data_IF_918062433539
#
_entry.id   IF_918062433539
#
_cell.length_a   1.000
_cell.length_b   1.000
_cell.length_c   1.000
_cell.angle_alpha   90.00
_cell.angle_beta   90.00
_cell.angle_gamma   90.00
#
_symmetry.space_group_name_H-M   'P 1'
#
loop_
_entity.id
_entity.type
_entity.pdbx_description
1 polymer ?
#
# COMPACT_ATOMS: atom_id res chain seq x y z
N UNK A 1 3.21 41.72 -3.25
CA UNK A 1 2.69 41.17 -1.68
C UNK A 1 2.89 39.73 -1.66
N UNK A 2 1.89 39.06 -2.49
CA UNK A 2 2.12 37.42 -2.22
C UNK A 2 3.50 36.90 -2.54
N UNK A 3 4.39 37.39 -2.90
CA UNK A 3 5.54 36.93 -3.08
C UNK A 3 6.03 36.53 -2.27
N UNK A 4 6.60 37.63 -1.30
CA UNK A 4 7.66 38.07 -0.40
C UNK A 4 6.49 36.99 0.99
N UNK A 5 5.66 36.31 1.02
CA UNK A 5 5.09 35.20 2.11
C UNK A 5 5.43 34.20 1.39
N UNK A 6 5.97 33.77 -0.02
CA UNK A 6 5.60 32.34 -0.16
C UNK A 6 7.07 32.27 0.41
N UNK A 7 8.24 33.36 0.21
CA UNK A 7 9.65 32.95 0.04
C UNK A 7 9.86 33.22 1.90
N UNK A 8 8.69 33.55 2.85
CA UNK A 8 9.37 33.65 4.07
C UNK A 8 9.19 31.98 4.88
N UNK A 9 7.80 31.31 4.28
CA UNK A 9 7.84 29.80 4.73
C UNK A 9 8.64 28.58 4.43
N UNK A 10 8.99 29.04 2.94
CA UNK A 10 10.06 28.34 2.56
C UNK A 10 11.16 28.05 3.38
N UNK A 11 11.74 29.53 3.58
CA UNK A 11 12.98 29.68 4.76
C UNK A 11 12.77 29.31 6.21
N UNK A 12 11.78 29.47 6.78
CA UNK A 12 11.29 28.58 7.87
C UNK A 12 10.97 27.04 7.79
N UNK A 13 11.21 26.27 6.55
CA UNK A 13 10.99 25.15 6.78
C UNK A 13 12.53 24.54 6.31
N UNK A 14 13.27 25.05 5.67
CA UNK A 14 14.53 24.72 5.46
C UNK A 14 15.66 25.05 6.94
N UNK A 15 14.95 25.73 7.81
CA UNK A 15 15.78 25.83 8.97
C UNK A 15 15.41 24.38 10.28
N UNK A 16 14.05 24.33 10.15
CA UNK A 16 13.65 22.74 10.45
C UNK A 16 14.11 21.69 10.45
N UNK A 17 14.70 21.44 9.27
CA UNK A 17 15.39 20.55 8.38
C UNK A 17 16.52 20.51 8.89
N UNK A 18 17.15 21.51 8.90
CA UNK A 18 18.51 21.77 9.39
C UNK A 18 18.81 21.32 10.64
N UNK A 19 18.29 21.53 11.96
CA UNK A 19 18.14 21.40 12.66
C UNK A 19 17.68 19.69 13.30
N UNK A 20 17.12 18.90 12.83
CA UNK A 20 17.35 17.34 12.39
C UNK A 20 18.56 16.85 12.54
N UNK A 21 19.42 17.45 11.33
CA UNK A 21 20.36 16.33 11.41
C UNK A 21 21.58 16.73 12.09
N UNK A 22 21.55 17.66 13.40
CA UNK A 22 22.65 18.14 13.92
C UNK A 22 22.83 17.73 15.34
N UNK A 23 21.99 16.46 15.49
CA UNK A 23 21.57 16.28 17.10
C UNK A 23 21.89 14.62 16.84
N UNK A 24 22.17 13.50 16.45
CA UNK A 24 22.71 12.37 16.43
C UNK A 24 23.99 11.95 15.32
N UNK A 25 25.05 12.41 15.60
CA UNK A 25 26.25 11.35 15.26
C UNK A 25 25.53 9.70 15.28
N UNK A 26 26.03 9.10 14.02
CA UNK A 26 25.45 7.80 14.22
C UNK A 26 26.66 7.37 15.51
N UNK A 27 26.38 6.14 16.34
CA UNK A 27 27.56 5.54 16.89
C UNK A 27 28.20 4.59 16.29
N UNK A 28 28.73 4.58 15.56
CA UNK A 28 29.93 3.50 14.68
C UNK A 28 31.08 4.62 14.56
N UNK A 29 32.12 3.77 14.86
CA UNK A 29 33.73 3.87 15.05
C UNK A 29 34.59 5.06 15.70
N UNK A 30 35.21 4.36 16.56
CA UNK A 30 36.83 4.36 16.45
C UNK A 30 37.23 4.12 18.51
N UNK A 31 38.27 3.46 18.66
CA UNK A 31 39.07 3.46 19.77
C UNK A 31 38.83 2.12 20.02
N UNK A 32 39.12 0.42 19.57
CA UNK A 32 40.86 0.25 19.36
C UNK A 32 41.68 0.24 21.07
N UNK A 33 41.88 -1.19 20.86
CA UNK A 33 42.26 -1.73 22.00
C UNK A 33 43.71 -0.92 23.12
N UNK A 34 43.34 -0.12 23.86
CA UNK A 34 44.40 0.14 24.95
C UNK A 34 44.46 -0.85 26.29
N UNK A 35 45.50 -1.35 26.75
CA UNK A 35 45.89 -2.31 28.10
C UNK A 35 45.40 -1.74 28.96
N UNK A 36 44.10 -2.60 29.86
CA UNK A 36 43.89 -2.84 31.01
C UNK A 36 44.51 -1.91 32.51
N UNK A 37 44.80 -0.95 32.35
CA UNK A 37 45.54 -0.20 33.89
C UNK A 37 44.42 -0.43 34.59
N UNK A 38 44.96 -1.04 35.89
CA UNK A 38 44.20 -1.29 37.33
C UNK A 38 44.19 -0.19 37.95
N UNK A 39 42.94 -0.24 38.33
CA UNK A 39 42.14 1.49 39.47
C UNK A 39 42.01 2.16 39.04
N UNK A 40 40.97 2.67 37.99
CA UNK A 40 40.22 3.98 38.23
C UNK A 40 38.75 3.39 38.75
N UNK A 41 38.29 4.33 40.18
CA UNK A 41 37.63 3.59 40.75
C UNK A 41 36.36 4.48 39.57
N UNK A 42 35.63 3.17 38.51
CA UNK A 42 34.48 3.61 38.49
C UNK A 42 33.31 5.16 39.21
N UNK A 43 33.19 5.92 38.95
CA UNK A 43 32.25 6.80 39.80
C UNK A 43 31.16 6.23 39.84
N UNK A 44 30.87 6.41 40.85
CA UNK A 44 29.09 5.20 41.52
C UNK A 44 28.14 5.89 40.16
N UNK A 45 27.70 4.85 39.90
CA UNK A 45 26.44 5.41 38.45
C UNK A 45 25.18 5.69 38.92
N UNK A 46 25.79 6.31 40.26
CA UNK A 46 24.01 7.47 40.53
C UNK A 46 23.67 8.50 40.96
N UNK A 47 24.22 9.33 40.23
CA UNK A 47 24.14 11.02 39.92
C UNK A 47 23.18 11.17 38.83
N UNK A 48 22.70 10.51 37.75
CA UNK A 48 21.83 11.44 36.96
C UNK A 48 20.47 10.88 37.64
N UNK A 49 19.70 12.34 37.94
CA UNK A 49 18.69 11.55 38.70
C UNK A 49 17.69 11.02 37.56
N UNK A 50 17.00 9.86 38.06
CA UNK A 50 15.85 8.95 37.23
C UNK A 50 15.58 9.92 36.03
N UNK A 51 16.02 9.81 34.59
CA UNK A 51 15.63 10.78 33.27
C UNK A 51 14.48 10.62 33.18
N UNK A 52 13.99 9.14 33.52
CA UNK A 52 12.33 8.96 33.04
C UNK A 52 11.22 9.25 33.90
N UNK A 53 11.51 10.29 35.50
CA UNK A 53 10.76 11.52 35.78
C UNK A 53 10.75 12.68 35.35
N UNK A 54 11.49 13.02 34.34
CA UNK A 54 11.48 13.87 33.62
C UNK A 54 10.67 13.71 32.07
N UNK A 55 10.77 12.38 31.98
CA UNK A 55 9.69 12.32 30.46
C UNK A 55 8.45 11.88 30.99
N UNK A 56 7.93 12.05 32.32
CA UNK A 56 6.75 11.43 32.49
C UNK A 56 6.04 13.28 32.46
N UNK A 57 4.44 12.65 32.69
CA UNK A 57 3.79 13.94 32.21
C UNK A 57 3.81 14.70 33.72
N UNK A 58 4.15 15.64 34.04
CA UNK A 58 4.14 16.21 35.14
C UNK A 58 2.92 17.06 35.85
N UNK A 59 1.61 16.99 34.98
CA UNK A 59 0.65 17.39 35.78
C UNK A 59 -0.29 17.02 34.59
N UNK A 60 -1.74 16.67 35.26
CA UNK A 60 -2.80 15.99 34.62
C UNK A 60 -3.23 17.09 33.77
N UNK A 61 -3.41 16.65 32.87
CA UNK A 61 -4.38 17.78 31.51
C UNK A 61 -5.67 17.41 32.21
N UNK A 62 -5.99 19.08 31.87
CA UNK A 62 -7.48 19.37 32.22
C UNK A 62 -8.63 19.14 30.93
N UNK A 63 -10.09 18.91 31.67
CA UNK A 63 -10.60 18.64 30.66
C UNK A 63 -10.97 19.10 29.31
N UNK A 64 -10.94 20.11 29.27
CA UNK A 64 -10.60 21.06 28.32
C UNK A 64 -10.11 20.60 27.34
N UNK A 65 -8.52 20.96 27.60
CA UNK A 65 -7.06 20.52 26.85
C UNK A 65 -7.52 19.32 26.37
N UNK A 66 -7.81 18.11 26.79
CA UNK A 66 -8.32 16.71 26.43
C UNK A 66 -9.54 16.94 25.22
N UNK A 67 -10.50 17.61 25.86
CA UNK A 67 -11.17 17.61 24.46
C UNK A 67 -10.81 18.73 23.39
N UNK A 68 -10.12 19.48 23.40
CA UNK A 68 -9.46 20.18 22.12
C UNK A 68 -8.41 19.38 21.45
N UNK A 69 -7.91 18.60 21.97
CA UNK A 69 -7.06 17.41 21.37
C UNK A 69 -7.73 16.49 21.01
N UNK A 70 -9.05 15.90 21.24
CA UNK A 70 -9.85 15.20 20.34
C UNK A 70 -10.59 15.68 19.70
N UNK A 71 -11.65 17.19 19.78
CA UNK A 71 -12.33 17.49 18.91
C UNK A 71 -12.43 19.12 18.36
N UNK A 72 -10.89 19.45 18.82
CA UNK A 72 -10.60 20.47 17.57
C UNK A 72 -10.02 20.70 16.33
N UNK A 73 -10.71 21.19 15.25
CA UNK A 73 -10.46 20.97 13.79
C UNK A 73 -8.52 21.31 13.26
N UNK A 74 -7.76 20.80 14.68
CA UNK A 74 -6.16 21.07 14.19
C UNK A 74 -5.76 20.43 13.55
N UNK A 75 -4.99 20.19 13.33
CA UNK A 75 -4.14 18.98 12.22
C UNK A 75 -3.69 17.56 13.21
N UNK A 76 -3.59 17.79 14.39
CA UNK A 76 -2.91 16.81 14.63
C UNK A 76 -4.37 15.98 15.95
N UNK A 77 -5.62 16.75 15.69
CA UNK A 77 -6.89 16.08 16.63
C UNK A 77 -7.36 14.93 15.49
N UNK A 78 -7.79 14.13 16.57
CA UNK A 78 -8.79 13.01 16.58
C UNK A 78 -9.97 13.36 15.15
N UNK A 79 -10.76 14.24 15.54
CA UNK A 79 -11.74 14.31 14.68
C UNK A 79 -11.58 14.78 13.27
N UNK A 80 -9.93 15.58 13.35
CA UNK A 80 -9.45 16.23 11.79
C UNK A 80 -8.97 14.99 11.17
N UNK A 81 -8.40 13.94 12.10
CA UNK A 81 -7.94 12.64 11.49
C UNK A 81 -8.87 11.69 10.65
N UNK A 82 -10.30 11.69 11.22
CA UNK A 82 -11.33 9.97 11.16
C UNK A 82 -12.73 10.78 10.82
N UNK A 83 -13.10 12.21 11.36
CA UNK A 83 -14.13 12.63 11.27
C UNK A 83 -14.71 13.48 10.05
N UNK A 84 -13.47 13.82 9.19
CA UNK A 84 -13.67 14.14 8.01
C UNK A 84 -14.37 13.38 6.99
N UNK A 85 -15.75 13.63 6.44
CA UNK A 85 -16.19 12.96 5.47
C UNK A 85 -15.50 12.48 3.82
N UNK A 86 -15.47 10.90 3.63
CA UNK A 86 -14.50 11.16 2.42
C UNK A 86 -15.20 11.49 1.02
N UNK A 87 -14.38 12.08 0.45
CA UNK A 87 -14.97 12.77 -0.55
C UNK A 87 -14.20 11.98 -1.51
N UNK A 88 -13.76 10.41 -1.63
CA UNK A 88 -13.04 9.81 -2.71
C UNK A 88 -13.82 8.26 -3.24
N UNK A 89 -14.99 8.85 -2.70
CA UNK A 89 -16.05 8.10 -3.20
C UNK A 89 -16.65 8.05 -4.31
N UNK A 90 -17.07 7.10 -5.66
CA UNK A 90 -17.72 7.30 -7.04
C UNK A 90 -18.75 5.87 -7.17
N UNK A 91 -19.43 6.36 -7.76
CA UNK A 91 -20.36 4.83 -8.16
C UNK A 91 -19.46 4.30 -9.43
N UNK A 92 -19.60 2.91 -9.66
CA UNK A 92 -18.98 2.34 -10.90
C UNK A 92 -20.14 2.80 -11.69
N UNK A 93 -19.41 2.62 -13.14
CA UNK A 93 -20.36 2.75 -14.66
C UNK A 93 -20.92 1.08 -14.85
N UNK A 94 -20.62 0.30 -14.17
CA UNK A 94 -21.10 -1.16 -14.48
C UNK A 94 -22.30 -1.81 -13.90
N UNK A 95 -21.63 -2.01 -12.29
CA UNK A 95 -22.92 -2.32 -11.31
C UNK A 95 -23.05 -1.01 -10.64
N UNK A 96 -22.92 -0.11 -10.47
CA UNK A 96 -23.81 0.64 -9.41
C UNK A 96 -22.81 1.26 -8.07
N UNK A 97 -21.64 0.21 -8.00
CA UNK A 97 -21.23 -0.23 -6.88
C UNK A 97 -20.74 1.48 -6.15
N UNK A 98 -20.34 1.92 -5.11
CA UNK A 98 -19.39 2.60 -4.48
C UNK A 98 -18.37 2.15 -4.52
N UNK A 99 -16.83 2.94 -4.86
CA UNK A 99 -15.52 2.37 -4.63
C UNK A 99 -14.91 3.57 -4.69
N UNK A 100 -13.42 3.49 -4.62
CA UNK A 100 -12.51 4.39 -4.08
C UNK A 100 -11.96 5.11 -5.01
N UNK A 101 -11.75 6.54 -5.20
CA UNK A 101 -11.14 6.80 -6.23
C UNK A 101 -9.48 6.05 -6.28
N UNK A 102 -9.04 5.88 -7.94
CA UNK A 102 -7.74 5.19 -8.08
C UNK A 102 -7.97 3.61 -7.53
N UNK A 103 -8.95 3.15 -7.62
CA UNK A 103 -9.07 1.46 -7.33
C UNK A 103 -10.20 1.26 -7.83
N UNK A 104 -9.72 -0.37 -8.53
CA UNK A 104 -10.77 -0.95 -9.66
C UNK A 104 -11.90 -1.36 -8.31
N UNK A 105 -13.29 -1.63 -8.86
CA UNK A 105 -14.68 -1.82 -8.45
C UNK A 105 -14.43 -3.30 -7.77
N UNK A 106 -14.32 -3.58 -6.26
CA UNK A 106 -13.90 -5.01 -5.66
C UNK A 106 -15.25 -5.74 -6.31
N UNK A 107 -16.66 -5.83 -6.56
CA UNK A 107 -17.42 -5.94 -7.11
C UNK A 107 -17.18 -6.64 -8.15
N UNK A 108 -17.27 -5.39 -9.39
CA UNK A 108 -17.06 -6.25 -10.36
C UNK A 108 -15.60 -6.90 -10.57
N UNK A 109 -14.74 -7.02 -10.03
CA UNK A 109 -13.14 -7.50 -9.64
C UNK A 109 -13.36 -9.17 -9.53
N UNK A 110 -14.38 -9.18 -8.59
CA UNK A 110 -14.84 -10.67 -7.52
C UNK A 110 -15.45 -11.41 -8.79
N UNK A 111 -16.44 -10.82 -9.74
CA UNK A 111 -16.97 -11.43 -10.49
C UNK A 111 -15.95 -12.17 -11.69
N UNK A 112 -15.18 -11.24 -12.07
CA UNK A 112 -13.82 -11.75 -12.90
C UNK A 112 -13.08 -12.83 -12.46
N UNK A 113 -12.80 -12.30 -10.68
CA UNK A 113 -12.13 -13.35 -10.00
C UNK A 113 -12.46 -14.84 -10.26
N UNK A 114 -13.88 -14.91 -9.89
CA UNK A 114 -14.57 -16.02 -9.50
C UNK A 114 -14.58 -16.92 -11.10
N UNK A 115 -14.46 -16.22 -12.46
CA UNK A 115 -14.38 -16.68 -13.90
C UNK A 115 -13.18 -17.24 -14.23
N UNK A 116 -12.46 -16.52 -13.63
CA UNK A 116 -10.83 -16.61 -13.69
C UNK A 116 -10.26 -17.90 -12.89
N UNK A 117 -10.96 -18.17 -11.78
CA UNK A 117 -10.77 -19.31 -10.96
C UNK A 117 -10.99 -20.66 -11.67
N UNK A 118 -12.24 -20.52 -12.35
CA UNK A 118 -12.78 -21.33 -13.36
C UNK A 118 -12.14 -21.93 -14.24
N UNK A 119 -11.66 -20.59 -14.95
CA UNK A 119 -11.03 -21.24 -15.89
C UNK A 119 -9.54 -21.56 -15.59
N UNK A 120 -8.93 -21.47 -14.36
CA UNK A 120 -7.53 -22.43 -13.99
C UNK A 120 -8.08 -23.76 -13.64
N UNK A 121 -9.29 -23.61 -12.60
CA UNK A 121 -9.96 -25.63 -13.02
C UNK A 121 -10.00 -26.08 -13.91
N UNK A 122 -10.59 -25.38 -14.88
CA UNK A 122 -10.80 -26.40 -16.44
C UNK A 122 -9.42 -26.47 -16.64
N UNK A 123 -8.24 -25.67 -17.00
CA UNK A 123 -6.91 -25.82 -16.90
C UNK A 123 -6.06 -27.09 -16.39
N UNK A 124 -6.27 -27.02 -14.98
CA UNK A 124 -5.33 -27.98 -14.22
C UNK A 124 -5.96 -29.27 -14.12
N UNK A 125 -6.66 -30.01 -15.18
CA UNK A 125 -6.68 -30.83 -15.15
C UNK A 125 -5.67 -31.98 -14.44
N UNK A 126 -5.57 -32.59 -13.12
CA UNK A 126 -4.46 -32.60 -12.31
C UNK A 126 -3.45 -33.61 -12.63
N UNK A 127 -3.82 -34.48 -13.46
CA UNK A 127 -2.85 -35.83 -13.92
C UNK A 127 -1.65 -35.36 -14.79
N UNK A 128 -1.90 -35.06 -15.86
CA UNK A 128 -0.90 -34.37 -17.22
C UNK A 128 0.32 -33.25 -16.83
N UNK A 129 -0.08 -32.29 -16.00
CA UNK A 129 0.48 -31.25 -16.14
C UNK A 129 1.87 -30.70 -14.82
N UNK A 130 1.71 -31.56 -13.75
CA UNK A 130 2.75 -30.75 -12.62
C UNK A 130 4.60 -31.26 -13.36
N UNK A 131 4.56 -31.88 -14.51
CA UNK A 131 5.81 -31.80 -15.11
C UNK A 131 5.79 -31.48 -16.87
N UNK A 132 4.85 -31.05 -17.13
CA UNK A 132 4.56 -31.14 -18.88
C UNK A 132 3.55 -30.09 -19.11
N UNK A 133 4.01 -28.42 -18.79
CA UNK A 133 3.66 -27.05 -19.33
C UNK A 133 3.80 -27.24 -21.09
N UNK A 134 2.81 -26.43 -21.94
CA UNK A 134 2.60 -27.25 -23.15
C UNK A 134 2.90 -25.11 -23.56
N UNK A 135 4.00 -26.06 -24.64
CA UNK A 135 4.62 -24.96 -25.16
C UNK A 135 3.65 -23.73 -26.00
N UNK A 136 2.37 -24.88 -26.01
CA UNK A 136 1.32 -23.79 -27.32
C UNK A 136 0.39 -22.67 -26.54
N UNK A 137 -0.18 -21.61 -27.26
CA UNK A 137 -1.03 -20.89 -26.80
C UNK A 137 -2.86 -21.49 -26.32
N UNK A 138 -2.67 -21.14 -24.80
CA UNK A 138 -3.96 -21.35 -24.36
C UNK A 138 -5.49 -20.74 -24.98
N UNK A 139 -6.58 -21.26 -25.64
CA UNK A 139 -7.81 -20.68 -25.78
C UNK A 139 -8.65 -21.55 -24.99
N UNK A 140 -9.71 -20.80 -24.34
CA UNK A 140 -10.90 -20.76 -23.99
C UNK A 140 -12.16 -21.14 -24.47
N UNK A 141 -12.91 -22.33 -24.67
CA UNK A 141 -14.33 -22.32 -25.58
C UNK A 141 -15.23 -22.33 -24.88
N UNK A 142 -16.04 -21.99 -24.08
CA UNK A 142 -17.47 -21.91 -23.93
C UNK A 142 -18.58 -22.76 -24.53
N UNK A 143 -19.35 -23.13 -24.00
CA UNK A 143 -20.62 -23.63 -24.85
C UNK A 143 -21.51 -23.47 -26.20
N UNK A 144 -21.62 -22.07 -26.34
CA UNK A 144 -21.97 -21.41 -27.00
C UNK A 144 -20.69 -20.72 -28.51
N UNK A 145 -19.79 -20.95 -28.23
CA UNK A 145 -19.13 -20.67 -28.90
C UNK A 145 -18.97 -21.69 -30.05
N UNK A 146 -18.32 -21.39 -31.23
CA UNK A 146 -18.06 -22.37 -32.30
C UNK A 146 -16.81 -23.15 -32.17
N UNK A 147 -16.15 -24.40 -32.30
CA UNK A 147 -15.19 -25.21 -31.93
C UNK A 147 -14.08 -24.95 -32.78
N UNK A 148 -13.44 -23.44 -32.48
CA UNK A 148 -12.41 -23.56 -33.70
C UNK A 148 -11.01 -24.38 -33.62
N UNK A 149 -11.02 -25.04 -34.58
CA UNK A 149 -9.74 -25.99 -34.44
C UNK A 149 -8.61 -25.66 -35.49
N UNK A 150 -8.04 -24.79 -34.49
CA UNK A 150 -6.57 -24.55 -34.66
C UNK A 150 -5.66 -24.85 -33.91
N UNK A 151 -4.47 -26.03 -34.74
CA UNK A 151 -3.69 -27.15 -34.25
C UNK A 151 -2.72 -26.38 -33.53
N UNK A 152 -2.32 -24.90 -33.68
CA UNK A 152 -1.22 -24.56 -33.07
C UNK A 152 -1.81 -23.82 -31.80
N UNK A 153 -2.83 -23.92 -31.32
CA UNK A 153 -3.39 -23.77 -29.85
C UNK A 153 -4.18 -24.98 -29.25
N UNK A 154 -4.19 -24.69 -27.26
CA UNK A 154 -4.50 -25.92 -27.13
C UNK A 154 -5.76 -25.51 -26.26
N UNK A 155 -6.90 -25.57 -26.93
CA UNK A 155 -8.54 -25.52 -26.49
C UNK A 155 -8.64 -26.07 -25.36
N UNK A 156 -9.06 -25.46 -24.76
CA UNK A 156 -9.75 -25.75 -22.88
C UNK A 156 -11.27 -25.43 -23.18
N UNK A 157 -12.26 -26.49 -22.84
CA UNK A 157 -13.21 -26.36 -22.96
C UNK A 157 -14.14 -26.02 -21.39
N UNK A 158 -14.51 -25.07 -21.45
CA UNK A 158 -15.36 -24.72 -20.42
C UNK A 158 -17.19 -25.08 -20.34
N UNK A 159 -17.73 -25.80 -19.37
CA UNK A 159 -18.82 -25.95 -19.15
C UNK A 159 -20.04 -24.86 -18.71
N UNK A 160 -19.42 -23.89 -19.36
CA UNK A 160 -20.15 -22.68 -18.51
C UNK A 160 -20.65 -21.97 -20.74
N UNK A 161 -21.90 -21.03 -20.58
CA UNK A 161 -21.72 -20.07 -21.36
C UNK A 161 -21.22 -19.17 -21.07
N UNK A 162 -20.67 -17.87 -22.54
CA UNK A 162 -19.68 -16.88 -22.34
C UNK A 162 -20.12 -15.46 -21.77
N UNK A 163 -19.89 -15.18 -20.71
CA UNK A 163 -20.16 -13.88 -19.79
C UNK A 163 -20.11 -12.68 -20.81
N UNK A 164 -21.62 -12.03 -21.39
CA UNK A 164 -21.18 -10.72 -22.25
C UNK A 164 -20.12 -9.90 -21.80
N UNK A 165 -19.45 -9.88 -20.67
CA UNK A 165 -18.40 -8.87 -20.74
C UNK A 165 -16.70 -9.60 -21.41
N UNK A 166 -16.78 -11.00 -21.32
CA UNK A 166 -16.08 -11.45 -21.77
C UNK A 166 -15.67 -12.05 -23.07
N UNK A 167 -15.39 -10.69 -23.90
CA UNK A 167 -14.88 -10.93 -24.93
C UNK A 167 -14.24 -11.98 -25.98
N UNK A 168 -14.37 -12.60 -27.05
CA UNK A 168 -13.72 -13.79 -27.81
C UNK A 168 -12.27 -13.44 -27.77
N UNK A 169 -12.00 -12.41 -28.38
CA UNK A 169 -10.67 -12.01 -28.61
C UNK A 169 -10.34 -11.07 -27.34
N UNK A 170 -9.18 -11.63 -26.33
CA UNK A 170 -8.71 -11.16 -25.15
C UNK A 170 -7.58 -9.80 -25.44
N UNK A 171 -7.21 -10.42 -26.57
CA UNK A 171 -6.03 -9.02 -26.67
C UNK A 171 -6.30 -8.66 -28.69
N UNK A 172 -7.50 -7.68 -29.17
CA UNK A 172 -7.17 -7.06 -29.93
C UNK A 172 -5.72 -6.81 -30.29
N UNK A 173 -4.99 -6.74 -30.81
CA UNK A 173 -3.31 -6.84 -31.68
C UNK A 173 -3.73 -4.99 -31.59
N UNK A 174 -3.16 -4.52 -30.70
CA UNK A 174 -3.00 -2.92 -30.68
C UNK A 174 -2.20 -2.20 -32.23
N UNK A 175 -3.07 -2.47 -33.39
CA UNK A 175 -2.22 -2.25 -34.54
C UNK A 175 -2.16 -0.93 -34.58
N UNK A 176 -0.58 -0.64 -34.14
CA UNK A 176 0.16 0.43 -34.02
C UNK A 176 0.55 0.47 -35.20
N UNK A 177 -0.76 1.58 -35.97
CA UNK A 177 -0.33 2.44 -37.08
C UNK A 177 0.76 3.60 -37.26
N UNK A 178 1.77 3.21 -37.57
CA UNK A 178 2.67 4.36 -37.80
C UNK A 178 2.39 5.14 -38.17
#
# INVERSE_FOLDING_TARGET
MLTKFLTRYCLLRDQLIQYSRLFFPSPTFAFADLPATPSAILPPQSYLPDTSILLTQKHRATIERRRIRRHSNLPMSLMKKLGTPRQDLHQCLECGTWHEKKTICGHCYDRIRKETQLLRDSYLNKDEWNHNHPQQEVVYVYKDDQKIVDENKRIVEVPRERPSWFSKNLIPKINTTK
#
